data_IF_405526485260
#
_entry.id   IF_405526485260
#
_cell.length_a   1.000
_cell.length_b   1.000
_cell.length_c   1.000
_cell.angle_alpha   90.00
_cell.angle_beta   90.00
_cell.angle_gamma   90.00
#
_symmetry.space_group_name_H-M   'P 1'
#
loop_
_entity.id
_entity.type
_entity.pdbx_description
1 polymer ?
#
# COMPACT_ATOMS: atom_id res chain seq x y z
N UNK A 1 16.27 -16.73 -57.80
CA UNK A 1 17.75 -15.38 -56.32
C UNK A 1 16.76 -15.82 -55.20
N UNK A 2 17.71 -16.65 -54.08
CA UNK A 2 17.45 -16.82 -53.05
C UNK A 2 18.16 -15.58 -52.11
N UNK A 3 17.10 -15.11 -51.41
CA UNK A 3 17.61 -13.98 -50.10
C UNK A 3 18.13 -14.40 -49.14
N UNK A 4 18.90 -14.74 -48.98
CA UNK A 4 19.29 -15.16 -47.67
C UNK A 4 19.37 -13.98 -46.89
N UNK A 5 18.96 -13.88 -45.68
CA UNK A 5 18.97 -12.53 -44.70
C UNK A 5 20.31 -13.41 -43.17
N UNK A 6 20.80 -12.50 -43.02
CA UNK A 6 21.86 -12.40 -41.73
C UNK A 6 21.31 -11.97 -40.93
N UNK A 7 20.70 -12.69 -40.00
CA UNK A 7 20.55 -11.88 -38.90
C UNK A 7 21.65 -12.10 -37.39
N UNK A 8 22.40 -10.97 -37.09
CA UNK A 8 23.62 -10.67 -36.66
C UNK A 8 23.12 -10.77 -34.56
N UNK A 9 23.16 -11.68 -34.58
CA UNK A 9 23.03 -11.80 -32.70
C UNK A 9 24.35 -11.43 -32.08
N UNK A 10 24.34 -10.41 -31.47
CA UNK A 10 25.11 -10.10 -30.32
C UNK A 10 25.06 -11.21 -29.09
N UNK A 11 26.64 -12.39 -29.18
CA UNK A 11 26.48 -13.28 -28.13
C UNK A 11 26.63 -12.66 -26.60
N UNK A 12 26.37 -12.34 -25.48
CA UNK A 12 26.85 -11.95 -23.94
C UNK A 12 28.12 -13.32 -23.73
N UNK A 13 29.14 -13.44 -23.96
CA UNK A 13 29.79 -14.85 -23.99
C UNK A 13 30.56 -15.11 -21.86
N UNK A 14 29.82 -14.37 -21.27
CA UNK A 14 29.40 -14.90 -19.76
C UNK A 14 28.53 -16.27 -19.85
N UNK A 15 27.31 -16.07 -19.95
CA UNK A 15 26.07 -16.50 -19.56
C UNK A 15 25.49 -18.02 -20.54
N UNK A 16 26.09 -17.64 -21.69
CA UNK A 16 25.53 -18.75 -22.79
C UNK A 16 24.17 -18.20 -23.49
N UNK A 17 23.31 -16.90 -22.81
CA UNK A 17 22.38 -16.49 -23.31
C UNK A 17 22.15 -15.95 -24.56
N UNK A 18 21.35 -16.25 -25.58
CA UNK A 18 21.05 -15.69 -26.63
C UNK A 18 19.64 -14.49 -25.81
N UNK A 19 20.12 -13.51 -25.85
CA UNK A 19 19.04 -12.66 -25.92
C UNK A 19 18.29 -11.66 -26.93
N UNK A 20 16.56 -12.24 -27.74
CA UNK A 20 16.01 -12.06 -28.50
C UNK A 20 15.84 -10.86 -27.97
N UNK A 21 16.27 -9.94 -29.39
CA UNK A 21 15.21 -8.37 -29.16
C UNK A 21 14.26 -8.87 -29.73
N UNK A 22 13.04 -8.57 -29.33
CA UNK A 22 11.94 -8.40 -29.83
C UNK A 22 11.54 -7.39 -30.38
N UNK A 23 11.59 -7.09 -31.60
CA UNK A 23 11.23 -5.25 -31.98
C UNK A 23 9.72 -5.64 -31.88
N UNK A 24 9.19 -5.11 -30.68
CA UNK A 24 7.96 -4.33 -31.26
C UNK A 24 8.07 -3.21 -31.79
N UNK A 25 7.22 -3.40 -33.07
CA UNK A 25 6.82 -2.74 -34.07
C UNK A 25 5.89 -1.83 -33.05
N UNK A 26 5.85 -0.10 -32.54
CA UNK A 26 5.02 0.92 -32.38
C UNK A 26 5.26 1.31 -33.59
N UNK A 27 4.07 1.30 -34.35
CA UNK A 27 3.71 2.49 -35.18
C UNK A 27 2.36 2.25 -36.11
N UNK A 28 1.12 2.25 -35.73
CA UNK A 28 0.02 2.63 -36.35
C UNK A 28 0.27 4.16 -37.19
N UNK A 29 0.48 3.66 -38.34
CA UNK A 29 -0.26 4.77 -39.22
C UNK A 29 -1.10 5.38 -39.36
N UNK A 30 -1.33 6.76 -38.70
CA UNK A 30 -2.69 7.55 -38.89
C UNK A 30 -2.40 8.03 -40.41
N UNK A 31 -3.50 7.37 -41.06
CA UNK A 31 -4.48 7.85 -42.30
C UNK A 31 -5.68 7.74 -42.49
N UNK A 32 -6.23 9.32 -41.90
CA UNK A 32 -7.78 9.85 -42.27
C UNK A 32 -8.97 8.87 -42.12
N UNK A 33 -10.21 9.30 -41.92
CA UNK A 33 -11.78 8.61 -42.27
C UNK A 33 -12.08 7.85 -41.96
N UNK A 34 -12.60 7.43 -41.15
CA UNK A 34 -14.20 6.81 -41.13
C UNK A 34 -14.58 6.77 -39.78
N UNK A 35 -15.67 7.45 -39.03
CA UNK A 35 -16.09 7.26 -37.70
C UNK A 35 -16.46 5.69 -37.37
N UNK A 36 -15.65 5.31 -36.48
CA UNK A 36 -15.42 4.17 -36.20
C UNK A 36 -15.06 4.59 -34.38
N UNK A 37 -16.18 4.51 -33.62
CA UNK A 37 -16.79 4.25 -32.27
C UNK A 37 -16.30 3.24 -31.85
N UNK A 38 -14.77 3.49 -31.17
CA UNK A 38 -13.78 2.52 -30.42
C UNK A 38 -15.07 2.27 -29.10
N UNK A 39 -15.61 0.99 -29.23
CA UNK A 39 -16.17 0.12 -28.28
C UNK A 39 -15.01 -0.53 -27.53
N UNK A 40 -14.54 0.20 -26.13
CA UNK A 40 -13.70 -0.32 -25.25
C UNK A 40 -14.05 -1.59 -24.48
N UNK A 41 -13.67 -2.89 -25.76
CA UNK A 41 -14.52 -4.13 -24.88
C UNK A 41 -13.61 -3.86 -23.32
N UNK A 42 -14.59 -4.11 -22.52
CA UNK A 42 -13.88 -4.12 -21.07
C UNK A 42 -13.60 -5.47 -21.07
N UNK A 43 -12.73 -6.09 -21.17
CA UNK A 43 -12.59 -7.52 -20.98
C UNK A 43 -12.64 -7.82 -19.13
N UNK A 44 -13.55 -8.12 -18.97
CA UNK A 44 -14.12 -8.43 -17.47
C UNK A 44 -13.47 -9.92 -16.83
N UNK A 45 -12.35 -9.97 -17.62
CA UNK A 45 -11.53 -11.00 -17.46
C UNK A 45 -11.19 -10.37 -15.71
N UNK A 46 -12.17 -10.30 -14.39
CA UNK A 46 -11.61 -9.84 -12.93
C UNK A 46 -10.59 -11.10 -12.79
N UNK A 47 -9.07 -10.25 -13.20
CA UNK A 47 -8.03 -11.10 -12.32
C UNK A 47 -8.84 -11.85 -11.03
N UNK A 48 -8.57 -12.91 -10.66
CA UNK A 48 -9.03 -13.50 -9.68
C UNK A 48 -7.03 -13.31 -9.13
N UNK A 49 -7.34 -12.34 -7.86
CA UNK A 49 -6.87 -10.82 -7.16
C UNK A 49 -6.15 -12.42 -6.22
N UNK A 50 -5.21 -13.28 -6.53
CA UNK A 50 -4.55 -14.00 -5.63
C UNK A 50 -4.18 -13.06 -4.63
N UNK A 51 -4.57 -13.10 -3.14
CA UNK A 51 -4.62 -12.50 -2.02
C UNK A 51 -3.10 -12.97 -1.49
N UNK A 52 -1.60 -12.32 -2.44
CA UNK A 52 -0.88 -12.15 -2.20
C UNK A 52 -0.58 -11.68 -0.68
N UNK A 53 0.20 -12.36 0.04
CA UNK A 53 0.57 -12.00 1.68
C UNK A 53 1.54 -10.53 1.18
N UNK A 54 0.66 -9.63 1.81
CA UNK A 54 1.62 -8.08 2.03
C UNK A 54 2.92 -8.36 2.74
N UNK A 55 4.13 -8.49 2.30
CA UNK A 55 5.31 -8.09 3.40
C UNK A 55 4.61 -7.21 4.48
N UNK A 56 5.51 -7.49 5.58
CA UNK A 56 5.51 -6.42 6.57
C UNK A 56 7.45 -5.83 6.58
N UNK A 57 7.38 -4.27 7.17
CA UNK A 57 8.49 -4.25 6.96
C UNK A 57 8.31 -2.91 8.17
N UNK A 58 9.59 -3.19 8.89
CA UNK A 58 10.27 -2.01 10.35
C UNK A 58 10.67 -0.26 9.63
N UNK A 59 9.65 0.49 10.53
CA UNK A 59 9.83 1.89 9.87
C UNK A 59 10.33 2.41 10.78
N UNK A 60 11.21 3.57 11.05
CA UNK A 60 10.97 4.50 11.67
C UNK A 60 10.05 5.94 11.73
N UNK A 61 9.34 6.36 12.01
CA UNK A 61 8.06 7.83 12.08
C UNK A 61 9.19 9.14 12.83
N UNK A 62 8.95 9.37 11.75
CA UNK A 62 9.14 10.85 11.31
C UNK A 62 8.54 12.31 11.81
N UNK A 63 7.08 12.12 11.72
CA UNK A 63 6.50 12.85 12.21
C UNK A 63 5.11 12.42 12.88
N UNK A 64 4.28 12.69 13.93
CA UNK A 64 2.97 12.09 14.63
C UNK A 64 2.22 12.25 13.42
N UNK A 65 1.53 11.18 13.45
CA UNK A 65 0.68 10.76 12.71
C UNK A 65 -0.65 9.34 12.93
N UNK A 66 -1.80 9.96 13.09
CA UNK A 66 -2.52 9.14 13.49
C UNK A 66 -2.31 8.82 14.34
N UNK A 67 -2.13 7.45 15.28
CA UNK A 67 -1.76 6.48 16.16
C UNK A 67 -0.12 6.23 16.43
N UNK A 68 0.32 6.87 15.21
CA UNK A 68 2.12 7.17 15.52
C UNK A 68 2.54 8.25 15.95
N UNK A 69 3.47 7.94 16.68
CA UNK A 69 4.33 8.65 17.67
C UNK A 69 5.68 8.87 16.94
N UNK A 70 6.58 10.39 16.53
CA UNK A 70 7.08 10.69 16.12
C UNK A 70 8.67 9.63 17.10
N UNK A 71 9.66 9.38 16.59
CA UNK A 71 10.73 8.27 17.22
C UNK A 71 10.51 7.39 17.42
N UNK A 72 9.07 6.73 16.97
CA UNK A 72 8.61 5.33 17.66
C UNK A 72 9.45 4.37 16.43
N UNK A 73 9.51 3.10 16.40
CA UNK A 73 10.21 1.91 15.44
C UNK A 73 8.88 0.97 15.44
N UNK A 74 8.10 1.11 14.62
CA UNK A 74 6.96 0.39 14.16
C UNK A 74 7.23 -0.57 13.04
N UNK A 75 6.36 -2.06 13.05
CA UNK A 75 6.21 -2.63 12.20
C UNK A 75 4.76 -2.53 11.10
N UNK A 76 4.82 -2.23 9.75
CA UNK A 76 3.81 -2.00 8.94
C UNK A 76 3.66 -2.44 7.87
N UNK A 77 2.85 -2.79 7.04
CA UNK A 77 2.63 -3.22 5.89
C UNK A 77 3.63 -2.59 4.44
N UNK A 78 4.41 -3.72 4.04
CA UNK A 78 5.14 -2.93 3.37
C UNK A 78 4.01 -1.80 1.93
N UNK A 79 3.24 -2.11 1.82
CA UNK A 79 2.39 -1.33 0.56
C UNK A 79 2.16 0.08 1.62
N UNK A 80 1.35 0.38 2.80
CA UNK A 80 1.25 1.14 3.32
C UNK A 80 3.03 1.95 3.43
N UNK A 81 3.92 1.16 3.70
CA UNK A 81 5.26 2.08 3.85
C UNK A 81 5.59 3.17 2.69
N UNK A 82 5.64 2.13 1.16
CA UNK A 82 5.51 2.41 0.04
C UNK A 82 4.57 3.57 -0.75
N UNK A 83 3.55 3.42 -0.79
CA UNK A 83 2.12 3.83 -1.08
C UNK A 83 2.07 5.29 -0.44
N UNK A 84 2.13 4.97 1.33
CA UNK A 84 1.93 6.40 1.81
C UNK A 84 2.12 6.71 2.61
N UNK A 85 3.36 6.40 3.52
CA UNK A 85 4.22 7.05 4.72
C UNK A 85 5.66 7.40 3.94
N UNK A 86 6.27 6.74 3.10
CA UNK A 86 7.51 7.06 2.47
C UNK A 86 7.10 8.69 1.63
N UNK A 87 6.61 8.05 0.95
CA UNK A 87 6.37 9.92 -0.25
C UNK A 87 5.69 10.68 0.57
N UNK A 88 4.78 10.65 1.54
CA UNK A 88 4.67 11.88 2.46
C UNK A 88 5.72 12.05 3.43
N UNK A 89 6.92 11.17 3.33
CA UNK A 89 7.99 11.83 4.30
C UNK A 89 7.71 11.76 5.86
N UNK A 90 6.29 10.96 5.85
CA UNK A 90 6.09 10.04 7.68
C UNK A 90 6.99 9.74 8.44
N UNK A 91 7.37 8.47 7.27
CA UNK A 91 8.15 7.82 7.90
C UNK A 91 9.69 7.02 7.15
N UNK A 92 10.63 6.53 7.34
CA UNK A 92 11.88 6.00 7.13
C UNK A 92 12.07 4.47 7.13
N UNK A 93 12.60 3.78 6.45
CA UNK A 93 13.35 2.57 6.55
C UNK A 93 13.73 2.23 8.16
N UNK A 94 13.72 1.44 8.55
CA UNK A 94 14.71 1.23 9.51
C UNK A 94 15.69 0.01 9.51
N UNK A 95 16.28 0.57 8.67
CA UNK A 95 17.51 0.03 8.31
C UNK A 95 18.54 0.12 9.30
N UNK A 96 19.81 -0.77 9.47
CA UNK A 96 20.59 -0.57 10.83
C UNK A 96 21.61 0.64 10.72
N UNK A 97 22.13 0.83 9.36
CA UNK A 97 22.34 2.74 9.62
C UNK A 97 21.73 3.66 10.08
N UNK A 98 20.14 3.46 9.52
CA UNK A 98 19.27 4.39 10.13
C UNK A 98 18.90 3.98 11.66
N UNK A 99 18.88 2.90 11.92
CA UNK A 99 18.82 2.56 13.40
C UNK A 99 19.82 3.30 14.15
N UNK A 100 20.87 3.28 13.93
CA UNK A 100 22.25 3.56 14.55
C UNK A 100 21.88 4.71 14.97
N UNK A 101 21.52 5.68 13.94
CA UNK A 101 21.72 7.54 13.46
C UNK A 101 20.80 7.64 14.79
N UNK A 102 19.29 6.82 14.21
CA UNK A 102 18.34 7.25 15.16
C UNK A 102 18.44 6.75 16.66
N UNK A 103 19.43 5.95 17.30
CA UNK A 103 19.72 5.85 18.42
C UNK A 103 20.74 6.55 19.00
N UNK A 104 21.72 6.84 18.22
CA UNK A 104 22.64 8.36 19.16
C UNK A 104 22.09 9.34 19.03
N UNK A 105 20.92 9.79 18.21
CA UNK A 105 19.80 11.10 18.77
C UNK A 105 18.95 10.91 19.70
N UNK A 106 18.84 9.77 20.22
CA UNK A 106 17.89 9.58 21.20
C UNK A 106 18.06 9.68 22.10
N UNK A 107 17.95 10.71 22.69
CA UNK A 107 18.32 11.18 24.38
C UNK A 107 17.27 10.31 25.05
N UNK A 108 17.61 10.37 26.71
CA UNK A 108 16.61 9.04 27.33
C UNK A 108 15.23 10.19 28.11
N UNK A 109 14.94 11.39 27.74
CA UNK A 109 14.32 12.14 28.16
C UNK A 109 13.00 11.92 26.86
N UNK A 110 13.41 11.64 25.56
CA UNK A 110 12.90 11.47 24.74
C UNK A 110 11.92 10.14 24.54
N UNK A 111 12.87 9.23 25.06
CA UNK A 111 12.38 7.73 25.51
C UNK A 111 11.03 7.74 26.26
N UNK A 112 11.33 8.69 27.24
CA UNK A 112 10.19 8.56 27.94
C UNK A 112 8.92 9.20 27.31
N UNK A 113 9.47 10.92 27.04
CA UNK A 113 7.96 11.06 25.81
C UNK A 113 7.50 10.36 24.75
N UNK A 114 8.37 9.23 24.31
CA UNK A 114 7.74 8.85 23.20
C UNK A 114 6.54 7.87 23.78
N UNK A 115 6.83 7.45 25.08
CA UNK A 115 6.36 6.50 25.70
C UNK A 115 5.04 6.31 26.38
N UNK A 116 5.36 7.74 27.01
CA UNK A 116 4.20 8.44 27.31
C UNK A 116 2.99 9.04 26.95
N UNK A 117 3.18 9.34 25.74
CA UNK A 117 2.85 9.91 24.48
C UNK A 117 1.78 8.69 23.83
N UNK A 118 2.67 7.09 23.71
CA UNK A 118 1.46 6.28 23.63
C UNK A 118 1.24 6.03 23.97
N UNK A 119 0.92 5.98 25.74
CA UNK A 119 0.04 5.59 26.29
C UNK A 119 -0.94 6.22 26.27
N UNK A 120 -0.60 7.87 26.50
CA UNK A 120 -1.72 8.66 26.09
C UNK A 120 -2.63 8.33 24.59
N UNK A 121 -2.21 7.88 23.74
CA UNK A 121 -2.88 7.45 22.73
C UNK A 121 -3.50 6.22 22.84
N UNK A 122 -2.64 4.74 23.40
CA UNK A 122 -3.72 3.81 23.68
C UNK A 122 -4.64 4.16 24.58
N UNK A 123 -4.97 4.78 25.50
CA UNK A 123 -5.93 5.05 26.49
C UNK A 123 -7.39 6.10 25.98
N UNK A 124 -6.69 6.79 24.86
CA UNK A 124 -7.74 7.54 23.90
C UNK A 124 -8.58 6.70 23.01
N UNK A 125 -7.38 5.84 22.13
CA UNK A 125 -8.07 4.40 21.36
C UNK A 125 -9.11 3.48 22.43
N UNK A 126 -8.79 3.36 23.50
CA UNK A 126 -9.53 2.13 24.33
C UNK A 126 -10.98 3.01 24.64
N UNK A 127 -10.68 3.78 24.69
CA UNK A 127 -12.18 5.14 25.54
C UNK A 127 -12.92 5.14 24.15
N UNK A 128 -12.86 5.43 23.02
CA UNK A 128 -13.13 5.65 21.81
C UNK A 128 -13.94 4.29 21.46
N UNK A 129 -13.02 3.10 21.58
CA UNK A 129 -13.84 1.93 21.44
C UNK A 129 -15.36 1.53 22.52
N UNK A 130 -15.09 1.78 23.65
CA UNK A 130 -15.63 1.77 24.85
C UNK A 130 -16.93 2.51 24.71
N UNK A 131 -16.68 3.85 24.18
CA UNK A 131 -17.71 4.49 23.89
C UNK A 131 -18.85 4.28 22.61
N UNK A 132 -17.88 3.41 21.67
CA UNK A 132 -18.66 3.09 20.18
C UNK A 132 -19.58 1.79 20.48
N UNK A 133 -19.23 1.01 21.87
CA UNK A 133 -20.16 -0.18 22.03
C UNK A 133 -21.28 -0.04 22.54
N UNK A 134 -21.73 0.82 23.82
CA UNK A 134 -22.62 1.90 24.39
C UNK A 134 -23.71 2.88 22.78
N UNK A 135 -22.90 2.96 22.39
CA UNK A 135 -24.10 3.95 20.92
C UNK A 135 -24.51 2.79 19.88
N UNK A 136 -23.89 1.75 19.94
CA UNK A 136 -24.87 0.62 19.04
C UNK A 136 -25.85 -0.35 20.12
N UNK A 137 -25.56 -0.28 20.53
CA UNK A 137 -26.64 -1.08 21.99
C UNK A 137 -28.16 -0.37 21.98
N UNK A 138 -28.12 0.73 21.64
CA UNK A 138 -29.36 1.39 21.62
C UNK A 138 -30.70 2.00 19.87
N UNK A 139 -29.39 1.09 19.64
CA UNK A 139 -30.65 0.60 17.68
C UNK A 139 -31.28 -0.34 17.61
N UNK A 140 -30.93 -1.29 18.47
CA UNK A 140 -32.22 -2.32 18.36
C UNK A 140 -33.15 -2.82 19.18
N UNK A 141 -34.12 -2.19 20.00
CA UNK A 141 -34.69 -2.11 21.35
C UNK A 141 -36.25 -1.57 20.62
N UNK A 142 -36.77 -0.80 19.20
CA UNK A 142 -37.78 -0.01 19.25
C UNK A 142 -38.73 -0.53 18.26
N UNK A 143 -38.78 -1.51 17.85
CA UNK A 143 -39.63 -2.37 16.68
C UNK A 143 -40.11 -3.46 17.39
N UNK A 144 -40.59 -3.57 17.84
CA UNK A 144 -41.86 -4.61 17.87
C UNK A 144 -43.09 -4.01 19.23
N UNK A 145 -43.49 -3.11 19.13
CA UNK A 145 -45.05 -2.68 19.80
C UNK A 145 -45.91 -2.27 18.64
N UNK A 146 -46.71 -2.62 17.77
CA UNK A 146 -47.31 -2.26 17.43
C UNK A 146 -48.86 -3.21 17.80
N UNK A 147 -50.15 -3.03 18.05
CA UNK A 147 -51.03 -3.72 18.56
C UNK A 147 -52.16 -3.86 17.53
N UNK A 148 -52.03 -5.31 17.06
CA UNK A 148 -53.30 -5.74 15.93
C UNK A 148 -54.58 -5.88 16.90
N UNK A 149 -55.08 -4.57 16.40
CA UNK A 149 -56.21 -4.89 17.19
C UNK A 149 -57.70 -6.11 16.60
N UNK A 150 -58.36 -5.99 18.04
CA UNK A 150 -59.76 -7.07 17.72
C UNK A 150 -60.62 -6.63 15.88
N UNK A 151 -61.21 -8.11 15.72
CA UNK A 151 -62.37 -7.69 15.22
C UNK A 151 -62.28 -9.53 14.60
#
# INVERSE_FOLDING_TARGET
>A
MFKVGFSSGLVNHHTGKTIQLVSSNYGKRISSSSSSTFLITLNSSTQQRFLRAVANTNVIIKKNFNNFVEGEVIKVKAGFMRNFLYPNKIAIYATEANLKAHNETLTPEKKIEIQERKRFLMKQREQMRMNKTDASAEQTTEKEASPSQEL
#
